data_IF_144108187334
#
_entry.id   IF_144108187334
#
_cell.length_a   1.000
_cell.length_b   1.000
_cell.length_c   1.000
_cell.angle_alpha   90.00
_cell.angle_beta   90.00
_cell.angle_gamma   90.00
#
_symmetry.space_group_name_H-M   'P 1'
#
loop_
_entity.id
_entity.type
_entity.pdbx_description
1 polymer ?
#
# COMPACT_ATOMS: atom_id res chain seq x y z
N UNK A 1 36.49 -12.07 53.85
CA UNK A 1 36.25 -12.40 52.52
C UNK A 1 34.87 -13.94 52.00
N UNK A 2 33.85 -13.83 51.86
CA UNK A 2 33.32 -15.03 51.95
C UNK A 2 33.44 -14.97 50.41
N UNK A 3 34.52 -16.42 50.34
CA UNK A 3 34.66 -16.72 48.97
C UNK A 3 33.71 -18.36 48.71
N UNK A 4 33.21 -18.93 49.48
CA UNK A 4 32.19 -19.98 49.49
C UNK A 4 30.44 -19.59 49.83
N UNK A 5 29.94 -20.07 48.93
CA UNK A 5 28.87 -20.62 48.87
C UNK A 5 28.02 -21.01 50.75
N UNK A 6 28.72 -21.29 51.09
CA UNK A 6 28.65 -22.15 52.73
C UNK A 6 28.73 -21.17 53.64
N UNK A 7 29.54 -19.39 52.94
CA UNK A 7 29.69 -18.71 54.44
C UNK A 7 28.77 -17.87 54.46
N UNK A 8 28.08 -17.23 53.66
CA UNK A 8 26.82 -16.71 54.03
C UNK A 8 25.57 -17.71 53.02
N UNK A 9 24.87 -18.60 53.26
CA UNK A 9 24.04 -19.17 52.56
C UNK A 9 22.73 -18.50 52.46
N UNK A 10 22.31 -17.16 53.14
CA UNK A 10 21.03 -16.58 52.77
C UNK A 10 21.22 -15.32 51.86
N UNK A 11 22.77 -14.61 51.68
CA UNK A 11 23.16 -14.01 50.61
C UNK A 11 23.27 -14.58 49.29
N UNK A 12 24.19 -15.78 49.71
CA UNK A 12 24.01 -16.59 48.51
C UNK A 12 22.28 -16.81 48.09
N UNK A 13 21.47 -17.04 48.58
CA UNK A 13 20.12 -17.32 48.85
C UNK A 13 19.48 -16.05 47.53
N UNK A 14 19.69 -14.92 48.18
CA UNK A 14 19.45 -13.75 47.22
C UNK A 14 20.01 -13.11 46.08
N UNK A 15 21.40 -13.41 45.65
CA UNK A 15 22.02 -13.47 44.85
C UNK A 15 21.47 -14.03 43.76
N UNK A 16 20.94 -15.42 44.42
CA UNK A 16 20.38 -16.10 42.79
C UNK A 16 19.34 -15.97 42.45
N UNK A 17 18.16 -15.33 43.62
CA UNK A 17 17.01 -14.97 43.15
C UNK A 17 17.08 -13.72 42.41
N UNK A 18 18.24 -12.80 42.83
CA UNK A 18 18.38 -11.26 41.70
C UNK A 18 18.74 -12.01 40.46
N UNK A 19 19.76 -13.03 40.58
CA UNK A 19 20.59 -13.39 39.39
C UNK A 19 19.13 -14.16 38.08
N UNK A 20 18.08 -15.05 38.90
CA UNK A 20 16.75 -15.64 38.37
C UNK A 20 16.39 -14.67 37.50
N UNK A 21 16.29 -13.32 38.35
CA UNK A 21 15.29 -12.09 38.20
C UNK A 21 16.29 -11.02 36.84
N UNK A 22 17.74 -11.04 36.94
CA UNK A 22 18.04 -10.43 35.71
C UNK A 22 18.13 -10.95 34.60
N UNK A 23 17.95 -12.36 34.55
CA UNK A 23 17.95 -13.76 33.62
C UNK A 23 16.66 -13.36 32.54
N UNK A 24 15.98 -13.14 33.92
CA UNK A 24 13.97 -12.89 33.41
C UNK A 24 13.64 -11.81 32.70
N UNK A 25 14.82 -10.25 32.81
CA UNK A 25 14.69 -8.63 32.48
C UNK A 25 15.43 -9.45 30.79
N UNK A 26 16.43 -10.13 30.72
CA UNK A 26 16.66 -10.14 29.45
C UNK A 26 16.62 -10.92 28.87
N UNK A 27 15.40 -12.20 29.20
CA UNK A 27 14.82 -12.50 28.40
C UNK A 27 13.39 -11.81 27.82
N UNK A 28 12.78 -10.81 28.81
CA UNK A 28 12.16 -9.97 27.95
C UNK A 28 12.81 -8.96 27.23
N UNK A 29 13.61 -8.82 27.19
CA UNK A 29 14.57 -8.14 26.46
C UNK A 29 14.21 -8.42 25.36
N UNK A 30 14.93 -9.95 25.05
CA UNK A 30 14.98 -10.52 23.55
C UNK A 30 13.49 -10.10 22.77
N UNK A 31 12.68 -10.40 23.72
CA UNK A 31 11.46 -10.89 23.21
C UNK A 31 10.60 -9.83 22.74
N UNK A 32 11.06 -8.49 23.72
CA UNK A 32 10.93 -7.04 22.93
C UNK A 32 11.88 -6.99 21.28
N UNK A 33 12.70 -7.44 21.36
CA UNK A 33 13.72 -7.07 20.03
C UNK A 33 13.25 -7.40 19.23
N UNK A 34 12.45 -9.10 19.10
CA UNK A 34 12.10 -9.54 18.26
C UNK A 34 10.74 -9.39 17.81
N UNK A 35 9.90 -8.81 18.79
CA UNK A 35 8.63 -8.31 18.13
C UNK A 35 9.10 -7.06 17.73
N UNK A 36 10.06 -6.31 17.97
CA UNK A 36 10.71 -4.75 17.49
C UNK A 36 11.02 -5.35 15.86
N UNK A 37 11.57 -6.30 15.77
CA UNK A 37 12.05 -6.90 14.61
C UNK A 37 10.75 -7.12 13.29
N UNK A 38 9.62 -7.86 13.97
CA UNK A 38 8.64 -7.87 13.17
C UNK A 38 7.96 -6.71 12.87
N UNK A 39 7.97 -5.58 13.69
CA UNK A 39 7.37 -4.41 13.54
C UNK A 39 8.24 -3.76 12.44
N UNK A 40 9.28 -3.84 12.93
CA UNK A 40 9.92 -3.06 11.12
C UNK A 40 9.65 -3.95 9.94
N UNK A 41 9.56 -5.16 9.96
CA UNK A 41 9.09 -5.90 9.08
C UNK A 41 7.99 -5.60 8.33
N UNK A 42 6.67 -5.53 9.54
CA UNK A 42 5.18 -4.91 9.06
C UNK A 42 5.76 -3.38 8.40
N UNK A 43 6.12 -2.76 8.90
CA UNK A 43 6.56 -1.57 8.33
C UNK A 43 7.28 -1.07 6.91
N UNK A 44 8.16 -2.49 6.45
CA UNK A 44 8.90 -2.23 5.45
C UNK A 44 7.66 -2.54 4.08
N UNK A 45 6.94 -4.07 4.39
CA UNK A 45 5.59 -4.31 3.67
C UNK A 45 4.75 -3.28 4.01
N UNK A 46 4.64 -2.61 4.56
CA UNK A 46 3.31 -1.26 4.16
C UNK A 46 3.65 -0.16 3.22
N UNK A 47 5.25 -0.09 3.47
CA UNK A 47 5.92 0.91 2.69
C UNK A 47 6.00 0.14 1.48
N UNK A 48 6.32 -1.06 1.45
CA UNK A 48 5.97 -1.79 -0.29
C UNK A 48 4.88 -1.80 -0.72
N UNK A 49 3.22 -1.68 0.27
CA UNK A 49 2.12 -1.66 -0.28
C UNK A 49 1.53 -0.27 -0.39
N UNK A 50 2.08 0.46 0.16
CA UNK A 50 1.96 2.03 0.10
C UNK A 50 2.45 2.71 -1.34
N UNK A 51 3.57 2.11 -1.57
CA UNK A 51 4.67 1.98 -3.31
C UNK A 51 3.89 1.64 -4.01
N UNK A 52 3.38 0.17 -3.99
CA UNK A 52 2.57 -0.84 -4.92
C UNK A 52 1.14 -0.07 -4.99
N UNK A 53 0.52 0.90 -4.01
CA UNK A 53 -0.60 1.66 -4.07
C UNK A 53 -0.61 2.74 -5.05
N UNK A 54 0.79 3.33 -4.96
CA UNK A 54 1.71 4.55 -5.67
C UNK A 54 1.78 3.94 -6.95
N UNK A 55 2.06 2.98 -7.18
CA UNK A 55 2.49 2.27 -8.32
C UNK A 55 1.25 1.82 -9.25
N UNK A 56 0.57 1.32 -8.63
CA UNK A 56 -1.20 1.68 -9.08
C UNK A 56 -1.63 3.06 -9.78
N UNK A 57 -0.86 4.11 -9.11
CA UNK A 57 -1.45 5.31 -9.66
C UNK A 57 -0.29 5.70 -10.90
N UNK A 58 -0.36 4.71 -11.88
CA UNK A 58 0.10 3.93 -13.00
C UNK A 58 -0.85 3.14 -13.59
N UNK A 59 -2.17 3.34 -13.74
CA UNK A 59 -3.67 3.53 -14.25
C UNK A 59 -4.48 4.53 -13.76
N UNK A 60 -3.50 5.18 -13.18
CA UNK A 60 -4.47 6.91 -13.15
C UNK A 60 -4.99 7.41 -15.00
N UNK A 61 -5.81 6.85 -15.49
CA UNK A 61 -6.00 7.52 -17.22
C UNK A 61 -5.92 9.25 -17.18
N UNK A 62 -4.60 9.95 -17.05
CA UNK A 62 -5.09 11.48 -17.03
C UNK A 62 -4.89 11.64 -18.51
N UNK A 63 -6.30 11.84 -19.02
CA UNK A 63 -6.68 12.47 -20.17
C UNK A 63 -7.05 11.03 -21.41
N UNK A 64 -6.12 10.50 -21.05
CA UNK A 64 -5.51 9.22 -22.72
C UNK A 64 -6.67 8.06 -22.52
N UNK A 65 -7.58 9.21 -23.20
CA UNK A 65 -9.26 8.19 -23.48
C UNK A 65 -9.17 7.39 -24.60
N UNK A 66 -8.25 7.83 -25.67
CA UNK A 66 -8.15 7.06 -26.77
C UNK A 66 -7.58 5.63 -26.86
N UNK A 67 -6.42 5.65 -25.90
CA UNK A 67 -5.22 4.63 -25.68
C UNK A 67 -5.84 3.18 -24.48
N UNK A 68 -7.02 3.51 -24.38
CA UNK A 68 -7.37 2.95 -23.28
C UNK A 68 -8.92 2.01 -23.81
N UNK A 69 -8.89 2.45 -25.50
CA UNK A 69 -10.43 2.38 -25.38
C UNK A 69 -10.49 1.19 -25.74
N UNK A 70 -11.85 0.14 -25.64
CA UNK A 70 -11.60 -1.06 -25.67
C UNK A 70 -11.99 -1.13 -27.63
N UNK A 71 -12.24 -0.29 -28.00
CA UNK A 71 -12.86 -0.38 -29.53
C UNK A 71 -11.94 -0.01 -30.77
N UNK A 72 -10.09 -0.24 -29.99
CA UNK A 72 -9.37 -0.03 -31.20
C UNK A 72 -9.01 -1.54 -31.38
N UNK A 73 -9.72 -2.65 -30.60
CA UNK A 73 -9.55 -4.00 -30.48
C UNK A 73 -10.81 -4.44 -31.06
N UNK A 74 -12.00 -3.91 -30.61
CA UNK A 74 -12.92 -4.64 -30.57
C UNK A 74 -14.08 -4.37 -32.14
N UNK A 75 -13.82 -3.25 -32.73
CA UNK A 75 -14.38 -2.53 -33.47
C UNK A 75 -13.32 -2.54 -35.01
N UNK A 76 -13.39 -2.79 -35.90
CA UNK A 76 -12.55 -2.54 -37.03
C UNK A 76 -12.62 -1.42 -37.92
N UNK A 77 -14.58 -0.81 -37.29
CA UNK A 77 -14.65 0.17 -37.97
C UNK A 77 -14.52 1.68 -37.64
N UNK A 78 -13.68 1.65 -36.27
CA UNK A 78 -13.99 2.63 -35.96
C UNK A 78 -12.59 3.66 -36.18
N UNK A 79 -12.34 4.89 -35.57
CA UNK A 79 -11.49 6.27 -35.82
C UNK A 79 -10.31 5.63 -35.28
N UNK A 80 -9.94 4.40 -34.21
CA UNK A 80 -9.07 4.43 -33.41
C UNK A 80 -8.73 2.57 -34.03
N UNK A 81 -9.34 2.02 -34.77
CA UNK A 81 -9.18 0.65 -34.86
C UNK A 81 -7.50 0.01 -35.40
N UNK A 82 -7.00 -1.13 -34.69
CA UNK A 82 -5.94 -1.42 -34.84
C UNK A 82 -4.49 -0.55 -33.78
N UNK A 83 -5.36 0.77 -33.34
CA UNK A 83 -4.11 1.80 -32.48
C UNK A 83 -3.82 0.61 -31.36
N UNK A 84 -2.40 0.71 -30.71
CA UNK A 84 -1.67 -0.23 -29.62
C UNK A 84 -2.73 0.48 -28.39
N UNK A 85 -2.98 -0.18 -27.80
CA UNK A 85 -4.24 0.41 -26.40
C UNK A 85 -3.68 -0.48 -25.17
N UNK A 86 -3.85 0.14 -23.96
CA UNK A 86 -3.66 -0.28 -22.61
C UNK A 86 -4.58 -1.31 -22.35
N UNK A 87 -4.60 -2.50 -21.87
CA UNK A 87 -6.10 -3.45 -21.81
C UNK A 87 -6.24 -3.28 -20.36
N UNK A 88 -6.52 -2.33 -19.93
CA UNK A 88 -6.73 -2.05 -18.43
C UNK A 88 -8.27 -2.61 -18.31
N UNK A 89 -9.02 -2.71 -18.99
CA UNK A 89 -10.55 -3.37 -18.39
C UNK A 89 -9.92 -5.18 -18.13
N UNK A 90 -8.56 -5.52 -18.00
CA UNK A 90 -8.74 -6.89 -17.75
C UNK A 90 -8.37 -7.01 -16.36
N UNK A 91 -8.44 -5.57 -15.20
CA UNK A 91 -8.03 -5.37 -14.10
C UNK A 91 -9.15 -5.95 -13.01
N UNK A 92 -9.27 -6.55 -12.10
CA UNK A 92 -9.85 -6.52 -11.25
C UNK A 92 -10.95 -5.12 -10.83
N UNK A 93 -10.16 -4.11 -10.79
CA UNK A 93 -10.88 -2.60 -10.49
C UNK A 93 -10.22 -1.49 -11.25
N UNK A 94 -10.62 -0.87 -11.67
CA UNK A 94 -10.16 0.45 -13.25
C UNK A 94 -10.56 1.90 -12.52
N UNK A 95 -10.26 3.08 -12.57
CA UNK A 95 -10.70 4.05 -11.61
C UNK A 95 -10.56 5.00 -12.54
N UNK A 96 -11.23 5.61 -13.61
CA UNK A 96 -10.70 6.46 -14.81
C UNK A 96 -10.86 8.16 -13.83
N UNK A 97 -9.79 9.16 -14.11
CA UNK A 97 -9.75 10.54 -13.48
C UNK A 97 -9.99 11.22 -14.53
N UNK A 98 -11.39 12.14 -14.52
CA UNK A 98 -11.48 12.77 -15.50
C UNK A 98 -12.42 13.88 -15.13
N UNK A 99 -12.58 15.34 -15.56
CA UNK A 99 -13.74 15.97 -15.63
C UNK A 99 -14.85 15.61 -15.89
N UNK A 100 -15.13 15.21 -16.88
CA UNK A 100 -16.61 14.57 -17.49
C UNK A 100 -16.70 13.85 -18.29
N UNK A 101 -17.98 13.04 -18.51
CA UNK A 101 -17.86 11.46 -19.94
C UNK A 101 -17.56 12.53 -21.06
N UNK A 102 -16.58 13.61 -21.37
CA UNK A 102 -16.74 13.87 -23.06
C UNK A 102 -16.06 12.65 -23.68
N UNK A 103 -16.29 12.85 -24.87
CA UNK A 103 -15.12 11.44 -25.84
C UNK A 103 -13.89 12.50 -25.82
N UNK A 104 -12.63 11.57 -26.14
CA UNK A 104 -11.27 11.79 -26.76
C UNK A 104 -11.22 12.79 -27.61
N UNK A 105 -9.88 12.91 -28.02
CA UNK A 105 -9.65 13.47 -29.05
C UNK A 105 -10.10 13.03 -30.65
N UNK A 106 -10.32 11.73 -30.71
CA UNK A 106 -10.94 10.87 -31.82
C UNK A 106 -12.37 11.15 -31.86
N UNK A 107 -13.27 11.70 -30.62
CA UNK A 107 -14.86 11.88 -30.94
C UNK A 107 -15.82 10.45 -30.86
N UNK A 108 -14.87 9.67 -30.38
CA UNK A 108 -15.60 7.78 -29.90
C UNK A 108 -15.40 8.31 -28.30
N UNK A 109 -16.59 7.20 -28.44
CA UNK A 109 -17.43 7.42 -26.73
C UNK A 109 -16.49 6.16 -26.61
N UNK A 110 -16.07 5.99 -25.07
CA UNK A 110 -15.47 4.93 -24.49
C UNK A 110 -15.96 3.65 -23.77
N UNK A 111 -16.29 2.69 -24.34
CA UNK A 111 -16.91 1.81 -23.36
C UNK A 111 -16.93 1.31 -22.14
N UNK A 112 -14.91 1.73 -21.57
CA UNK A 112 -14.66 1.26 -20.83
C UNK A 112 -15.00 1.74 -19.66
N UNK A 113 -15.78 3.20 -20.07
CA UNK A 113 -16.41 4.28 -18.44
C UNK A 113 -18.06 3.52 -18.23
N UNK A 114 -18.45 2.48 -19.22
CA UNK A 114 -19.70 1.93 -18.36
C UNK A 114 -19.99 0.42 -17.66
N UNK A 115 -18.42 0.27 -17.96
CA UNK A 115 -18.24 -1.94 -17.21
C UNK A 115 -18.15 -1.30 -15.84
N UNK A 116 -18.90 -3.03 -15.41
CA UNK A 116 -18.98 -2.99 -14.12
C UNK A 116 -17.38 -2.83 -12.93
N UNK A 117 -16.63 -3.30 -13.62
CA UNK A 117 -15.58 -3.13 -12.90
C UNK A 117 -14.19 -1.95 -12.90
N UNK A 118 -15.23 -0.54 -13.76
CA UNK A 118 -15.06 0.34 -13.78
C UNK A 118 -15.69 1.45 -13.18
N UNK A 119 -14.59 2.68 -12.67
CA UNK A 119 -15.29 3.90 -11.22
C UNK A 119 -15.01 4.97 -11.76
N UNK A 120 -15.78 6.18 -11.95
CA UNK A 120 -15.72 7.10 -12.36
C UNK A 120 -15.12 8.03 -11.02
N UNK A 121 -13.89 8.69 -10.95
CA UNK A 121 -13.75 10.14 -9.97
C UNK A 121 -13.67 11.38 -10.86
N UNK A 122 -14.82 11.89 -10.89
CA UNK A 122 -14.59 13.24 -11.44
C UNK A 122 -13.78 14.51 -10.58
N UNK A 123 -13.57 15.14 -11.39
CA UNK A 123 -13.10 16.05 -10.81
C UNK A 123 -11.23 16.59 -11.26
N UNK A 124 -10.68 17.57 -10.95
CA UNK A 124 -9.46 18.15 -11.63
C UNK A 124 -8.26 16.87 -11.03
N UNK A 125 -7.37 16.44 -11.77
CA UNK A 125 -6.43 15.47 -11.62
C UNK A 125 -5.42 15.60 -10.11
N UNK A 126 -4.96 16.27 -10.09
CA UNK A 126 -3.77 16.90 -9.21
C UNK A 126 -4.71 17.30 -7.85
N UNK A 127 -6.14 17.90 -7.84
CA UNK A 127 -6.83 17.84 -6.67
C UNK A 127 -6.57 16.61 -5.96
N UNK A 128 -7.65 15.83 -6.79
CA UNK A 128 -8.10 14.47 -6.36
C UNK A 128 -6.93 13.70 -6.20
N UNK A 129 -5.98 13.83 -6.59
CA UNK A 129 -4.70 12.71 -6.29
C UNK A 129 -4.14 13.35 -4.59
N UNK A 130 -3.83 14.89 -4.94
CA UNK A 130 -3.19 15.65 -3.61
C UNK A 130 -4.32 15.54 -2.18
N UNK A 131 -5.54 14.97 -2.81
CA UNK A 131 -6.86 14.72 -1.66
C UNK A 131 -6.27 12.96 -1.23
N UNK A 132 -6.07 12.42 -2.24
CA UNK A 132 -5.67 10.82 -1.54
C UNK A 132 -4.59 10.93 -0.95
N UNK A 133 -3.30 11.32 -1.55
CA UNK A 133 -2.31 11.42 -0.56
C UNK A 133 -2.44 12.00 0.87
N UNK A 134 -3.66 13.21 0.84
CA UNK A 134 -3.85 13.87 2.35
C UNK A 134 -4.66 12.52 3.27
N UNK A 135 -5.40 11.97 2.43
CA UNK A 135 -6.38 11.27 3.24
C UNK A 135 -5.12 9.79 3.91
N UNK A 136 -4.39 9.16 3.12
CA UNK A 136 -3.27 8.45 3.59
C UNK A 136 -2.54 8.72 4.60
N UNK A 137 -2.16 9.46 4.30
CA UNK A 137 -1.27 10.47 5.38
C UNK A 137 -2.38 10.33 6.74
N UNK A 138 -3.22 10.80 6.54
CA UNK A 138 -4.01 10.77 7.94
C UNK A 138 -4.40 9.71 8.74
N UNK A 139 -4.76 8.39 8.01
CA UNK A 139 -4.90 7.20 8.21
C UNK A 139 -3.67 6.82 9.04
N UNK A 140 -2.15 7.29 8.42
CA UNK A 140 -0.98 6.46 9.05
C UNK A 140 -1.06 6.77 10.64
N UNK A 141 -1.52 8.01 10.88
CA UNK A 141 -1.37 8.79 12.75
C UNK A 141 -2.59 8.21 13.51
N UNK A 142 -3.76 7.57 12.76
CA UNK A 142 -5.30 6.90 13.24
C UNK A 142 -4.53 5.34 13.72
N UNK A 143 -4.12 4.79 13.57
CA UNK A 143 -2.92 3.55 13.77
C UNK A 143 -1.61 2.90 14.90
#
# INVERSE_FOLDING_TARGET
MIQNASDDPQGAAKSLILRAGIRNVEQYQRNINDGLGHMDYVDSVLNDLVSAVTEVRGIAIQGANDTVNPNALDDPNCAIAGMPVLEVWKAKHVIVLKRSLASGYAGVENPLFYRENTHMLFGDARKNADAIVGLLRGLEVAV
#
